data_IF_205444372221
#
_entry.id   IF_205444372221
#
_cell.length_a   1.000
_cell.length_b   1.000
_cell.length_c   1.000
_cell.angle_alpha   90.00
_cell.angle_beta   90.00
_cell.angle_gamma   90.00
#
_symmetry.space_group_name_H-M   'P 1'
#
loop_
_entity.id
_entity.type
_entity.pdbx_description
1 polymer ?
#
# COMPACT_ATOMS: atom_id res chain seq x y z
N UNK A 1 -4.28 8.53 -9.49
CA UNK A 1 -4.11 7.82 -8.10
C UNK A 1 -3.14 7.79 -7.70
N UNK A 2 -3.09 8.37 -6.55
CA UNK A 2 -1.56 9.52 -5.30
C UNK A 2 -1.25 7.65 -4.74
N UNK A 3 -2.46 7.22 -4.27
CA UNK A 3 -2.96 6.82 -2.48
C UNK A 3 -3.76 5.79 -2.56
N UNK A 4 -3.05 5.01 -1.92
CA UNK A 4 -4.16 3.73 -1.19
C UNK A 4 -4.45 3.52 0.15
N UNK A 5 -5.72 3.63 0.53
CA UNK A 5 -6.30 3.09 2.19
C UNK A 5 -5.71 2.04 2.29
N UNK A 6 -4.83 1.92 3.03
CA UNK A 6 -4.54 0.66 3.94
C UNK A 6 -5.17 0.52 5.50
N UNK A 7 -5.77 1.64 6.02
CA UNK A 7 -6.06 1.34 7.16
C UNK A 7 -7.70 1.77 7.36
N UNK A 8 -8.43 1.45 7.38
CA UNK A 8 -9.90 1.53 7.52
C UNK A 8 -10.91 0.60 8.28
N UNK A 9 -12.48 1.18 8.25
CA UNK A 9 -13.33 0.30 8.85
C UNK A 9 -13.40 -0.69 8.20
N UNK A 10 -12.96 -1.42 7.09
CA UNK A 10 -13.05 -2.64 6.32
C UNK A 10 -11.72 -3.62 6.39
N UNK A 11 -12.01 -4.48 5.46
CA UNK A 11 -11.11 -5.45 5.51
C UNK A 11 -9.55 -4.78 5.15
N UNK A 12 -8.96 -4.23 5.68
CA UNK A 12 -7.71 -3.93 5.75
C UNK A 12 -6.47 -5.16 5.05
N UNK A 13 -6.61 -6.26 5.14
CA UNK A 13 -5.75 -7.47 4.50
C UNK A 13 -6.49 -7.54 2.93
N UNK A 14 -7.19 -7.03 2.16
CA UNK A 14 -7.45 -7.14 1.26
C UNK A 14 -6.94 -6.23 0.51
N UNK A 15 -7.31 -4.94 1.24
CA UNK A 15 -6.69 -3.38 1.00
C UNK A 15 -5.10 -3.57 0.63
N UNK A 16 -4.18 -4.53 1.81
CA UNK A 16 -2.48 -4.63 1.40
C UNK A 16 -2.08 -5.40 0.38
N UNK A 17 -3.33 -6.36 0.07
CA UNK A 17 -2.82 -7.36 -0.86
C UNK A 17 -2.91 -6.66 -2.34
N UNK A 18 -4.12 -6.12 -2.64
CA UNK A 18 -4.31 -5.24 -3.49
C UNK A 18 -2.77 -4.16 -3.96
N UNK A 19 -2.79 -3.30 -2.53
CA UNK A 19 -1.24 -2.94 -3.06
C UNK A 19 -0.19 -3.03 -3.26
N UNK A 20 -0.11 -4.29 -2.30
CA UNK A 20 1.01 -4.97 -2.97
C UNK A 20 1.05 -5.65 -4.15
N UNK A 21 0.20 -6.19 -5.07
CA UNK A 21 -0.14 -6.13 -6.47
C UNK A 21 0.06 -4.86 -7.38
N UNK A 22 -0.73 -3.90 -6.79
CA UNK A 22 -0.13 -2.40 -7.64
C UNK A 22 1.34 -1.99 -7.33
N UNK A 23 2.10 -1.47 -6.68
CA UNK A 23 3.42 -1.80 -6.41
C UNK A 23 4.43 -2.64 -7.23
N UNK A 24 4.46 -3.51 -6.78
CA UNK A 24 5.21 -4.81 -7.76
C UNK A 24 4.76 -4.67 -9.56
N UNK A 25 3.67 -4.18 -9.96
CA UNK A 25 3.70 -3.13 -11.39
C UNK A 25 3.97 -2.41 -11.63
N UNK A 26 5.15 -1.70 -10.58
CA UNK A 26 6.00 -0.31 -10.94
C UNK A 26 4.81 0.67 -10.86
N UNK A 27 4.00 0.64 -9.60
CA UNK A 27 2.74 1.65 -9.57
C UNK A 27 3.77 2.36 -8.29
N UNK A 28 3.66 3.70 -8.46
CA UNK A 28 4.50 4.42 -6.88
C UNK A 28 3.15 5.15 -6.35
N UNK A 29 3.00 4.40 -5.44
CA UNK A 29 1.04 4.59 -4.74
C UNK A 29 2.00 4.93 -3.05
N UNK A 30 1.27 5.95 -2.38
CA UNK A 30 1.41 6.55 -0.91
C UNK A 30 0.62 5.26 -0.29
N UNK A 31 1.11 4.34 1.24
CA UNK A 31 0.04 4.06 1.85
C UNK A 31 -1.13 5.59 2.55
N UNK A 32 -2.36 5.53 2.49
CA UNK A 32 -3.14 6.46 3.48
C UNK A 32 -4.22 5.61 4.69
N UNK A 33 -4.47 5.97 5.12
CA UNK A 33 -5.17 5.57 6.53
C UNK A 33 -6.42 6.69 6.85
N UNK A 34 -7.61 6.43 6.81
CA UNK A 34 -8.75 6.99 7.30
C UNK A 34 -9.38 6.29 8.39
N UNK A 35 -10.29 6.95 9.51
CA UNK A 35 -11.00 5.96 10.29
C UNK A 35 -12.03 5.75 10.01
N UNK A 36 -12.81 6.86 8.89
CA UNK A 36 -13.97 6.62 8.23
C UNK A 36 -14.94 6.44 9.84
N UNK A 37 -15.46 7.33 10.51
CA UNK A 37 -15.74 7.81 11.75
C UNK A 37 -17.53 8.06 11.13
N UNK A 38 -18.34 7.37 11.70
CA UNK A 38 -19.43 7.86 11.55
C UNK A 38 -20.04 8.48 12.82
N UNK A 39 -20.03 9.64 12.96
CA UNK A 39 -20.55 10.65 14.48
C UNK A 39 -21.87 10.28 14.40
N UNK A 40 -23.14 9.44 13.56
CA UNK A 40 -24.22 9.71 13.69
C UNK A 40 -24.49 8.38 14.56
N UNK A 41 -23.33 7.42 14.12
CA UNK A 41 -23.39 5.99 14.45
C UNK A 41 -22.94 5.71 15.61
N UNK A 42 -22.33 6.67 15.87
CA UNK A 42 -21.09 6.35 17.42
C UNK A 42 -21.52 6.12 18.67
N UNK A 43 -22.97 5.56 18.98
CA UNK A 43 -23.10 5.24 20.30
C UNK A 43 -23.21 3.37 20.20
N UNK A 44 -21.57 3.09 20.30
CA UNK A 44 -21.81 1.48 20.80
C UNK A 44 -20.68 0.86 19.69
N UNK A 45 -20.13 0.15 20.04
CA UNK A 45 -19.17 -0.76 19.30
C UNK A 45 -19.58 -1.31 18.30
N UNK A 46 -20.17 -0.48 16.86
CA UNK A 46 -20.69 -1.07 15.50
C UNK A 46 -18.92 -1.03 14.93
N UNK A 47 -19.33 -2.65 14.21
CA UNK A 47 -18.31 -2.91 13.17
C UNK A 47 -17.86 -1.73 12.03
N UNK A 48 -18.89 -0.07 12.26
CA UNK A 48 -18.51 0.47 10.76
C UNK A 48 -18.20 1.79 11.68
N UNK A 49 -17.95 1.66 12.61
CA UNK A 49 -17.54 3.17 13.77
C UNK A 49 -16.42 3.42 14.48
N UNK A 50 -15.32 3.56 14.28
CA UNK A 50 -13.72 3.60 15.01
C UNK A 50 -14.16 5.04 15.26
N UNK A 51 -13.67 5.11 16.33
CA UNK A 51 -12.98 6.07 17.11
C UNK A 51 -12.59 6.95 15.90
N UNK A 52 -12.82 8.37 16.28
CA UNK A 52 -11.62 9.26 15.72
C UNK A 52 -10.30 9.48 16.07
N UNK A 53 -9.85 9.37 14.95
CA UNK A 53 -8.53 8.99 15.34
C UNK A 53 -7.51 7.75 15.26
N UNK A 54 -8.71 7.09 15.09
CA UNK A 54 -7.90 5.31 15.13
C UNK A 54 -6.97 5.08 14.12
N UNK A 55 -7.43 4.85 13.26
CA UNK A 55 -6.66 4.81 11.72
C UNK A 55 -6.03 6.42 11.55
N UNK A 56 -4.57 6.12 11.17
CA UNK A 56 -3.93 7.41 11.15
C UNK A 56 -3.02 7.04 10.21
N UNK A 57 -2.52 8.44 9.41
CA UNK A 57 -1.83 8.27 8.41
C UNK A 57 -0.67 9.42 9.28
N UNK A 58 0.96 9.52 9.41
CA UNK A 58 1.29 10.10 9.58
C UNK A 58 2.63 10.73 8.03
N UNK A 59 2.45 11.60 7.56
CA UNK A 59 3.09 12.04 6.94
C UNK A 59 4.43 13.23 7.21
N UNK A 60 5.53 12.96 6.76
CA UNK A 60 7.21 13.69 6.77
C UNK A 60 6.93 14.69 6.25
N UNK A 61 6.95 16.00 6.82
CA UNK A 61 7.30 17.34 6.52
C UNK A 61 8.64 18.15 6.14
N UNK A 62 9.45 17.07 6.76
CA UNK A 62 10.66 17.99 6.44
C UNK A 62 10.96 19.18 7.13
N UNK A 63 11.60 19.68 7.31
CA UNK A 63 11.53 21.16 7.44
C UNK A 63 10.43 22.89 6.80
N UNK A 64 9.39 22.06 6.28
CA UNK A 64 8.27 22.61 5.54
C UNK A 64 7.47 22.80 6.60
N UNK A 65 6.75 23.90 6.82
CA UNK A 65 5.65 24.31 7.93
C UNK A 65 4.36 23.57 7.90
N UNK A 66 3.88 23.12 8.51
CA UNK A 66 2.48 22.33 9.15
C UNK A 66 1.29 23.03 8.06
N UNK A 67 1.04 22.60 7.07
CA UNK A 67 -0.02 23.24 6.05
C UNK A 67 -0.95 22.42 5.20
N UNK A 68 -2.06 22.44 4.43
CA UNK A 68 -2.87 21.66 3.90
C UNK A 68 -1.49 20.99 2.69
N UNK A 69 -1.36 22.11 2.04
CA UNK A 69 -0.19 22.18 0.84
C UNK A 69 1.19 20.99 1.40
N UNK A 70 1.58 21.22 2.39
CA UNK A 70 3.24 20.47 2.76
C UNK A 70 2.55 19.23 2.93
N UNK A 71 1.35 18.81 3.48
CA UNK A 71 0.24 17.73 3.80
C UNK A 71 0.68 16.75 2.82
N UNK A 72 -0.72 17.38 1.73
CA UNK A 72 -0.89 17.39 0.90
C UNK A 72 0.81 16.48 -0.55
N UNK A 73 1.41 17.39 -0.50
CA UNK A 73 2.75 17.65 -1.05
C UNK A 73 3.40 16.01 -0.22
N UNK A 74 3.45 15.97 1.14
CA UNK A 74 4.09 14.75 1.34
C UNK A 74 3.35 13.25 1.30
N UNK A 75 2.29 13.19 1.18
CA UNK A 75 1.16 11.95 0.45
C UNK A 75 1.82 11.41 -0.60
N UNK A 76 1.62 12.73 -1.77
CA UNK A 76 1.67 12.12 -2.92
C UNK A 76 3.49 12.27 -3.25
N UNK A 77 4.00 12.21 -2.46
CA UNK A 77 5.88 12.33 -2.29
C UNK A 77 6.00 10.33 -1.79
N UNK A 78 5.00 10.07 -0.92
CA UNK A 78 4.74 8.86 -0.30
C UNK A 78 5.49 8.94 1.01
N UNK A 79 5.87 9.92 1.71
CA UNK A 79 6.24 10.05 2.88
C UNK A 79 5.50 9.95 3.68
N UNK A 80 4.85 8.89 4.08
CA UNK A 80 3.79 8.01 4.65
C UNK A 80 4.06 6.83 5.54
N UNK A 81 3.64 6.84 6.68
CA UNK A 81 2.94 5.50 7.92
C UNK A 81 2.07 5.71 7.65
N UNK A 82 1.40 4.72 7.79
CA UNK A 82 -0.19 4.07 8.27
C UNK A 82 -0.56 3.73 9.51
N UNK A 83 -1.06 3.52 10.40
CA UNK A 83 -1.08 2.64 11.70
C UNK A 83 -2.46 2.96 12.67
N UNK A 84 -2.73 1.69 13.21
CA UNK A 84 -4.09 1.99 14.13
C UNK A 84 -3.49 1.71 15.64
N UNK A 85 -2.18 1.40 15.70
CA UNK A 85 -1.81 1.44 17.03
C UNK A 85 0.21 2.41 17.04
N UNK A 86 0.52 1.16 17.39
CA UNK A 86 2.81 1.33 17.00
C UNK A 86 2.81 2.17 16.07
N UNK A 87 3.86 2.80 16.19
CA UNK A 87 4.58 3.82 15.14
C UNK A 87 5.75 2.90 14.65
N UNK A 88 5.99 3.07 13.74
CA UNK A 88 6.79 2.46 12.19
C UNK A 88 7.65 3.11 11.52
N UNK A 89 9.52 2.73 11.66
CA UNK A 89 10.22 3.31 10.80
C UNK A 89 10.66 2.36 9.33
N UNK A 90 11.10 2.50 8.48
CA UNK A 90 11.96 2.13 7.86
C UNK A 90 12.60 3.24 6.76
N UNK A 91 14.14 2.57 6.64
CA UNK A 91 15.15 2.83 6.32
C UNK A 91 15.74 2.17 5.40
N UNK A 92 15.88 2.29 4.11
CA UNK A 92 16.95 1.91 3.09
C UNK A 92 18.14 2.67 2.58
N UNK A 93 19.74 2.29 3.22
CA UNK A 93 20.37 3.08 2.51
C UNK A 93 20.63 4.34 3.07
N UNK A 94 19.89 4.50 4.47
CA UNK A 94 19.45 6.39 4.80
C UNK A 94 18.32 7.10 4.09
N UNK A 95 17.69 6.53 3.48
CA UNK A 95 16.41 6.96 2.65
C UNK A 95 14.72 6.64 2.99
N UNK A 96 14.18 7.16 3.19
CA UNK A 96 12.60 6.58 4.20
C UNK A 96 11.80 6.51 3.39
N UNK A 97 10.62 6.17 3.34
CA UNK A 97 9.15 5.95 2.70
C UNK A 97 8.99 6.95 1.49
N UNK A 98 8.73 6.20 0.52
CA UNK A 98 8.58 7.19 -0.87
C UNK A 98 9.60 7.19 -1.51
N UNK A 99 10.92 7.27 -1.17
CA UNK A 99 12.26 7.26 -1.73
C UNK A 99 12.05 6.53 -2.95
N UNK A 100 13.15 6.62 -4.06
CA UNK A 100 13.22 6.16 -5.39
C UNK A 100 15.18 6.10 -5.06
N UNK A 101 15.41 5.08 -4.98
CA UNK A 101 17.37 4.62 -5.74
C UNK A 101 17.25 4.15 -7.12
N UNK A 102 17.81 4.61 -7.28
CA UNK A 102 18.41 3.65 -8.38
C UNK A 102 19.70 2.87 -8.61
N UNK A 103 20.33 1.60 -8.65
CA UNK A 103 20.83 1.03 -8.28
C UNK A 103 21.60 -0.05 -9.20
N UNK A 104 22.65 -0.42 -9.48
CA UNK A 104 23.02 -1.19 -10.23
C UNK A 104 23.14 -2.64 -10.17
N UNK A 105 23.04 -3.31 -11.12
CA UNK A 105 22.95 -5.15 -10.81
C UNK A 105 24.20 -5.38 -9.37
N UNK A 106 23.53 -6.33 -8.73
CA UNK A 106 24.57 -6.98 -7.49
C UNK A 106 25.16 -5.88 -6.17
N UNK A 107 24.42 -4.58 -6.40
CA UNK A 107 24.75 -3.75 -5.08
C UNK A 107 23.93 -4.13 -4.43
N UNK A 108 24.70 -3.87 -3.30
CA UNK A 108 23.88 -4.14 -1.84
C UNK A 108 23.07 -3.09 -0.53
N UNK A 109 21.70 -3.92 -0.40
CA UNK A 109 21.21 -2.53 -0.06
C UNK A 109 21.01 -2.86 1.66
N UNK A 110 21.00 -2.12 2.05
CA UNK A 110 20.93 -2.18 4.04
C UNK A 110 19.23 -1.81 4.34
N UNK A 111 18.92 -2.26 5.08
CA UNK A 111 17.07 -2.13 5.57
C UNK A 111 17.47 -2.14 6.69
N UNK A 112 17.32 -0.94 7.30
CA UNK A 112 16.43 -1.16 8.56
C UNK A 112 14.81 -1.06 9.00
N UNK A 113 14.50 -1.38 9.47
CA UNK A 113 12.85 -1.27 10.38
C UNK A 113 12.89 -1.08 12.09
N UNK A 114 11.90 -0.08 12.80
CA UNK A 114 11.88 -0.80 13.38
C UNK A 114 10.34 -0.01 13.95
N UNK A 115 9.57 -1.12 15.19
CA UNK A 115 7.96 -0.70 15.62
C UNK A 115 8.27 -0.21 16.89
N UNK A 116 7.36 0.93 17.39
CA UNK A 116 7.25 1.08 19.13
C UNK A 116 6.02 1.23 19.39
N UNK A 117 5.53 0.63 20.05
CA UNK A 117 3.68 0.72 20.53
C UNK A 117 3.77 -0.66 21.24
N UNK A 118 2.42 -0.46 22.10
CA UNK A 118 1.70 -1.87 22.65
C UNK A 118 1.22 -2.96 21.83
N UNK A 119 1.15 -4.40 21.68
CA UNK A 119 0.59 -5.30 20.39
C UNK A 119 1.48 -5.35 19.62
N UNK A 120 2.53 -5.32 19.38
CA UNK A 120 3.39 -5.26 18.32
C UNK A 120 4.35 -6.94 18.93
N UNK A 121 3.82 -8.04 17.79
CA UNK A 121 4.07 -9.30 18.06
C UNK A 121 5.32 -9.36 17.14
N UNK A 122 4.78 -9.27 15.22
CA UNK A 122 6.14 -8.76 14.28
C UNK A 122 6.17 -8.00 13.76
N UNK A 123 7.42 -7.58 13.20
CA UNK A 123 7.65 -6.63 12.13
C UNK A 123 8.50 -7.13 11.10
N UNK A 124 7.47 -6.59 9.93
CA UNK A 124 8.31 -7.74 8.82
C UNK A 124 8.58 -6.67 7.81
N UNK A 125 9.57 -6.78 7.04
CA UNK A 125 10.02 -6.14 5.79
C UNK A 125 9.58 -6.88 4.81
N UNK A 126 8.48 -6.56 3.81
CA UNK A 126 7.59 -6.87 2.52
C UNK A 126 9.06 -6.30 1.35
N UNK A 127 8.57 -7.25 0.14
CA UNK A 127 9.31 -6.82 -1.51
C UNK A 127 8.31 -7.47 -1.88
N UNK A 128 8.83 -7.15 -3.23
CA UNK A 128 7.77 -7.87 -4.56
C UNK A 128 7.31 -9.79 -4.33
N UNK A 129 8.54 -10.15 -4.07
CA UNK A 129 8.28 -11.92 -3.68
C UNK A 129 7.80 -12.23 -2.60
N UNK A 130 7.36 -11.42 -1.69
CA UNK A 130 6.89 -11.54 -0.28
C UNK A 130 7.84 -11.11 0.87
N UNK A 131 7.89 -12.15 1.98
CA UNK A 131 8.43 -11.41 3.18
C UNK A 131 10.17 -11.33 2.78
N UNK A 132 10.61 -10.22 3.16
CA UNK A 132 12.15 -10.31 3.00
C UNK A 132 12.45 -10.48 4.41
N UNK A 133 12.50 -10.06 5.47
CA UNK A 133 12.67 -10.30 6.22
C UNK A 133 11.76 -10.01 7.58
N UNK A 134 11.91 -10.69 8.33
CA UNK A 134 11.03 -10.58 9.71
C UNK A 134 11.66 -10.41 11.23
N UNK A 135 11.11 -9.89 12.04
CA UNK A 135 11.69 -10.00 13.60
C UNK A 135 11.42 -9.33 14.82
N UNK A 136 11.44 -9.11 16.03
CA UNK A 136 10.27 -8.25 16.50
C UNK A 136 10.86 -7.12 17.47
N UNK A 137 10.22 -6.23 16.81
CA UNK A 137 9.79 -4.73 16.92
C UNK A 137 11.60 -4.06 16.48
N UNK A 138 11.95 -4.86 16.21
CA UNK A 138 13.36 -3.95 15.43
C UNK A 138 14.05 -4.99 14.65
N UNK A 139 14.70 -4.83 13.22
CA UNK A 139 15.48 -5.53 12.68
C UNK A 139 16.47 -4.84 11.76
N UNK A 140 17.65 -5.42 11.35
CA UNK A 140 18.40 -5.06 9.87
C UNK A 140 18.89 -6.11 9.52
N UNK A 141 18.88 -6.01 8.03
CA UNK A 141 18.66 -6.79 7.27
C UNK A 141 19.68 -6.14 5.52
N UNK A 142 20.40 -7.09 5.39
CA UNK A 142 21.20 -6.79 3.87
C UNK A 142 20.49 -7.79 2.48
N UNK A 143 20.04 -6.79 1.66
CA UNK A 143 20.13 -7.88 0.71
C UNK A 143 20.59 -7.46 -0.80
N UNK A 144 20.53 -8.21 -2.03
CA UNK A 144 21.12 -7.74 -3.14
C UNK A 144 19.70 -7.70 -4.07
N UNK A 145 20.16 -6.36 -4.69
CA UNK A 145 19.30 -6.03 -6.17
C UNK A 145 19.71 -6.57 -7.36
N UNK A 146 18.97 -7.73 -7.63
CA UNK A 146 18.79 -8.14 -9.02
C UNK A 146 18.41 -8.29 -10.05
N UNK A 147 16.82 -7.12 -9.60
CA UNK A 147 16.22 -6.51 -11.02
C UNK A 147 15.45 -5.51 -10.03
N UNK A 148 15.00 -4.42 -10.34
CA UNK A 148 13.61 -3.22 -9.82
C UNK A 148 13.36 -4.54 -8.50
N UNK A 149 12.83 -3.60 -7.23
CA UNK A 149 11.89 -3.88 -6.10
C UNK A 149 11.76 -2.56 -5.05
N UNK A 150 10.70 -3.36 -4.82
CA UNK A 150 10.38 -1.94 -3.68
C UNK A 150 10.46 -2.74 -1.96
N UNK A 151 10.59 -2.14 -1.05
CA UNK A 151 10.86 -2.67 0.40
C UNK A 151 10.05 -1.63 1.55
N UNK A 152 9.04 -2.29 1.93
CA UNK A 152 7.89 -2.01 2.87
C UNK A 152 8.08 -2.51 4.22
N UNK A 153 8.12 -1.78 5.51
CA UNK A 153 8.12 -2.21 6.44
C UNK A 153 6.26 -2.79 6.92
N UNK A 154 6.22 -3.55 7.52
CA UNK A 154 4.58 -3.77 8.47
C UNK A 154 4.71 -3.99 9.38
N UNK A 155 4.18 -4.13 10.37
CA UNK A 155 3.92 -4.10 12.18
C UNK A 155 2.84 -5.12 12.16
N UNK A 156 2.94 -6.03 13.08
CA UNK A 156 1.41 -7.28 13.02
C UNK A 156 1.34 -7.14 14.43
N UNK A 157 0.54 -7.36 15.02
CA UNK A 157 0.29 -8.06 16.02
C UNK A 157 -1.61 -8.62 16.64
N UNK A 158 -1.63 -9.43 17.68
CA UNK A 158 -3.25 -9.39 18.25
C UNK A 158 -3.95 -8.16 18.89
N UNK A 159 -4.95 -8.55 19.25
CA UNK A 159 -5.98 -7.18 19.71
C UNK A 159 -4.91 -6.32 20.91
N UNK A 160 -5.20 -5.44 20.97
CA UNK A 160 -4.67 -4.17 22.03
C UNK A 160 -5.34 -3.35 22.42
N UNK A 161 -5.69 -2.80 23.50
CA UNK A 161 -6.80 -1.78 24.05
C UNK A 161 -6.93 -0.41 23.42
N UNK A 162 -5.01 -0.29 23.17
CA UNK A 162 -4.99 0.73 22.06
C UNK A 162 -5.66 0.85 21.22
N UNK A 163 -6.00 -0.11 20.51
CA UNK A 163 -6.55 -0.20 18.88
C UNK A 163 -8.17 -0.66 18.72
N UNK A 164 -8.46 -0.75 20.32
CA UNK A 164 -9.77 -0.55 20.15
C UNK A 164 -10.37 -1.84 19.64
N UNK A 165 -9.66 -3.03 20.46
CA UNK A 165 -9.71 -4.68 19.86
C UNK A 165 -9.31 -5.03 18.68
N UNK A 166 -9.02 -4.32 17.78
CA UNK A 166 -8.69 -4.73 16.37
C UNK A 166 -7.22 -5.15 16.50
N UNK A 167 -6.90 -5.80 15.63
CA UNK A 167 -5.75 -6.31 15.34
C UNK A 167 -4.54 -5.24 15.46
N UNK A 168 -3.36 -5.33 15.64
CA UNK A 168 -2.32 -4.40 15.66
C UNK A 168 -1.60 -4.46 14.31
N UNK A 169 -1.97 -3.35 13.61
CA UNK A 169 -1.23 -3.31 11.87
C UNK A 169 -0.39 -1.60 12.17
N UNK A 170 0.33 -1.69 10.95
CA UNK A 170 1.43 -0.83 10.46
C UNK A 170 1.81 -1.09 9.27
N UNK A 171 1.66 -0.15 8.50
CA UNK A 171 2.90 0.06 7.08
C UNK A 171 3.13 1.03 6.86
N UNK A 172 4.30 0.90 6.14
CA UNK A 172 4.92 2.29 5.43
C UNK A 172 4.78 2.10 4.08
N UNK A 173 4.93 3.58 3.38
CA UNK A 173 5.07 3.40 1.84
C UNK A 173 6.21 3.00 1.43
N UNK A 174 6.43 1.83 0.32
CA UNK A 174 7.76 1.59 0.06
C UNK A 174 8.50 2.50 0.25
N UNK A 175 9.68 2.20 0.09
CA UNK A 175 11.13 2.71 -0.62
C UNK A 175 11.22 1.89 -1.86
N UNK A 176 11.58 2.50 -2.90
CA UNK A 176 11.43 2.09 -4.37
C UNK A 176 12.88 1.94 -5.02
N UNK A 177 13.43 0.88 -5.45
CA UNK A 177 14.48 0.82 -5.59
C UNK A 177 14.63 0.07 -7.14
N UNK A 178 14.86 1.16 -8.32
CA UNK A 178 14.57 1.15 -9.40
C UNK A 178 16.38 0.03 -10.06
N UNK A 179 16.96 -0.53 -11.05
CA UNK A 179 17.78 -0.84 -11.42
C UNK A 179 17.93 -0.54 -13.25
N UNK A 180 19.39 0.02 -13.20
CA UNK A 180 19.57 0.46 -14.08
C UNK A 180 18.26 1.43 -14.89
N UNK A 181 17.85 2.39 -14.20
CA UNK A 181 16.33 2.93 -14.43
C UNK A 181 15.48 2.06 -14.35
N UNK A 182 15.12 0.67 -14.69
CA UNK A 182 14.09 0.05 -14.82
C UNK A 182 13.10 -0.30 -13.70
N UNK A 183 12.01 0.12 -13.54
CA UNK A 183 11.13 0.00 -12.36
C UNK A 183 10.79 -1.62 -11.95
N UNK A 184 10.17 -2.03 -10.69
CA UNK A 184 10.00 -3.31 -10.34
C UNK A 184 8.51 -3.77 -11.27
N UNK A 185 8.91 -5.11 -11.66
CA UNK A 185 7.99 -5.45 -12.99
C UNK A 185 7.86 -6.91 -12.31
N UNK A 186 6.53 -7.72 -12.37
CA UNK A 186 6.34 -8.74 -11.38
C UNK A 186 5.13 -9.63 -12.70
N UNK A 187 5.11 -10.21 -13.41
CA UNK A 187 4.17 -10.78 -14.33
C UNK A 187 3.07 -11.58 -13.70
N UNK A 188 3.77 -12.31 -12.18
CA UNK A 188 2.34 -12.53 -11.20
C UNK A 188 1.52 -11.97 -10.87
N UNK A 189 1.88 -10.45 -10.12
CA UNK A 189 1.42 -9.19 -10.03
C UNK A 189 0.49 -9.01 -10.92
N UNK A 190 0.56 -8.64 -12.29
CA UNK A 190 0.41 -8.40 -13.77
C UNK A 190 -0.90 -9.22 -13.78
N UNK A 191 -0.61 -10.32 -14.10
CA UNK A 191 -2.37 -11.52 -13.77
C UNK A 191 -3.11 -11.76 -12.84
N UNK A 192 -2.72 -11.19 -11.85
CA UNK A 192 -3.42 -11.59 -10.45
C UNK A 192 -4.38 -10.02 -11.02
N UNK A 193 -3.82 -8.90 -11.32
CA UNK A 193 -4.94 -7.80 -11.46
C UNK A 193 -5.38 -7.79 -13.04
N UNK A 194 -4.82 -8.08 -13.88
CA UNK A 194 -6.21 -8.97 -14.88
C UNK A 194 -7.36 -9.52 -14.68
N UNK A 195 -7.05 -10.44 -14.03
CA UNK A 195 -7.94 -11.70 -13.00
C UNK A 195 -8.89 -10.87 -12.55
N UNK A 196 -8.56 -9.46 -11.54
CA UNK A 196 -9.48 -8.66 -10.88
C UNK A 196 -10.32 -7.85 -11.54
N UNK A 197 -9.63 -6.80 -13.09
CA UNK A 197 -10.45 -6.51 -13.89
C UNK A 197 -11.43 -7.45 -14.47
N UNK A 198 -11.10 -9.20 -15.09
CA UNK A 198 -11.80 -9.40 -15.48
C UNK A 198 -13.34 -9.88 -14.91
N UNK A 199 -13.37 -10.38 -13.18
CA UNK A 199 -13.47 -10.15 -12.24
C UNK A 199 -14.82 -8.90 -12.03
N UNK A 200 -14.40 -7.77 -12.07
CA UNK A 200 -14.97 -6.88 -11.98
C UNK A 200 -15.99 -6.31 -13.23
N UNK A 201 -15.54 -6.71 -14.63
CA UNK A 201 -16.23 -6.78 -15.78
C UNK A 201 -17.50 -7.63 -15.67
N UNK A 202 -17.14 -8.76 -14.94
CA UNK A 202 -18.46 -10.07 -14.79
C UNK A 202 -19.34 -9.20 -13.94
N UNK A 203 -19.14 -8.88 -12.69
CA UNK A 203 -19.56 -8.28 -11.47
C UNK A 203 -20.62 -7.01 -12.08
N UNK A 204 -20.28 -6.42 -12.76
CA UNK A 204 -21.40 -4.76 -13.49
C UNK A 204 -21.57 -5.44 -14.50
N UNK A 205 -21.29 -6.50 -15.20
CA UNK A 205 -22.36 -7.16 -16.44
C UNK A 205 -23.72 -7.83 -15.63
N UNK A 206 -23.38 -8.37 -14.56
CA UNK A 206 -24.30 -9.33 -13.89
C UNK A 206 -25.30 -8.86 -12.83
N UNK A 207 -24.39 -7.75 -12.39
CA UNK A 207 -25.68 -6.85 -10.91
C UNK A 207 -25.08 -5.45 -10.97
N UNK A 208 -24.65 -4.76 -12.07
CA UNK A 208 -24.24 -3.00 -12.05
C UNK A 208 -25.78 -2.78 -11.90
N UNK A 209 -26.02 -1.55 -11.60
CA UNK A 209 -26.92 -0.58 -11.60
C UNK A 209 -26.51 0.33 -12.62
N UNK A 210 -27.46 0.84 -13.26
CA UNK A 210 -27.54 1.53 -14.07
C UNK A 210 -28.49 2.48 -14.47
N UNK A 211 -28.18 3.84 -14.90
CA UNK A 211 -29.52 4.71 -15.07
C UNK A 211 -30.59 4.13 -16.31
N UNK A 212 -31.73 4.64 -16.29
CA UNK A 212 -33.00 4.07 -16.68
C UNK A 212 -32.17 4.20 -18.08
N UNK A 213 -32.41 3.77 -19.00
CA UNK A 213 -31.77 3.76 -20.76
C UNK A 213 -30.62 4.18 -21.02
N UNK A 214 -29.95 4.14 -20.21
CA UNK A 214 -27.86 4.37 -20.10
C UNK A 214 -27.30 2.99 -20.01
N UNK A 215 -27.65 2.00 -19.75
CA UNK A 215 -27.13 0.35 -19.20
C UNK A 215 -25.91 0.67 -20.12
N UNK A 216 -26.11 0.70 -21.40
CA UNK A 216 -25.74 -0.28 -22.77
C UNK A 216 -24.50 0.65 -22.72
N UNK A 217 -24.45 2.57 -22.36
CA UNK A 217 -23.35 3.62 -22.68
C UNK A 217 -22.20 3.06 -21.63
N UNK A 218 -23.25 3.56 -20.53
CA UNK A 218 -22.33 3.56 -18.99
C UNK A 218 -21.30 2.41 -18.60
N UNK A 219 -21.92 1.40 -19.23
CA UNK A 219 -21.30 -0.30 -19.19
C UNK A 219 -19.99 0.06 -20.25
N UNK A 220 -20.22 0.38 -21.60
CA UNK A 220 -19.30 0.41 -22.16
C UNK A 220 -17.78 1.58 -22.04
N UNK A 221 -18.69 2.30 -21.47
CA UNK A 221 -17.63 3.39 -20.82
C UNK A 221 -16.55 2.70 -19.88
N UNK A 222 -17.43 2.17 -19.17
CA UNK A 222 -16.78 1.31 -17.36
C UNK A 222 -15.96 0.35 -18.42
N UNK A 223 -16.40 -0.42 -19.13
CA UNK A 223 -14.97 -1.83 -20.27
C UNK A 223 -14.01 -0.79 -21.32
N UNK A 224 -14.24 0.40 -21.67
CA UNK A 224 -13.14 1.30 -21.97
C UNK A 224 -11.94 1.59 -20.99
N UNK A 225 -12.53 1.98 -19.59
CA UNK A 225 -11.61 2.02 -18.46
C UNK A 225 -10.72 0.33 -18.35
N UNK A 226 -11.38 -0.38 -18.09
CA UNK A 226 -10.92 -1.78 -17.76
C UNK A 226 -10.02 -2.21 -18.73
N UNK A 227 -9.91 -1.49 -20.22
CA UNK A 227 -9.52 -1.80 -21.39
C UNK A 227 -8.34 -1.30 -21.59
N UNK A 228 -8.24 0.02 -21.10
CA UNK A 228 -6.90 0.84 -20.61
C UNK A 228 -6.11 0.01 -19.73
N UNK A 229 -6.76 -0.24 -18.40
CA UNK A 229 -6.07 -1.20 -17.31
C UNK A 229 -5.61 -2.25 -17.51
N UNK A 230 -6.34 -3.47 -18.82
CA UNK A 230 -5.76 -4.46 -18.92
C UNK A 230 -4.64 -4.30 -20.08
N UNK A 231 -4.18 -3.16 -21.05
CA UNK A 231 -3.38 -3.06 -21.57
C UNK A 231 -1.75 -2.09 -20.99
N UNK A 232 -2.17 -1.50 -19.73
CA UNK A 232 -1.51 -1.53 -18.86
C UNK A 232 -0.11 -2.63 -18.20
N UNK A 233 -1.20 -3.31 -17.35
CA UNK A 233 -0.78 -4.95 -17.01
C UNK A 233 -0.41 -5.98 -18.03
N UNK A 234 -0.60 -5.96 -19.24
CA UNK A 234 0.03 -6.78 -20.64
C UNK A 234 1.02 -6.02 -20.78
N UNK A 235 1.42 -4.40 -20.80
CA UNK A 235 2.55 -4.37 -20.67
C UNK A 235 3.81 -4.63 -19.36
N UNK A 236 3.54 -4.70 -18.33
CA UNK A 236 4.45 -4.93 -17.08
C UNK A 236 4.54 -6.54 -17.21
N UNK A 237 3.40 -7.18 -17.40
CA UNK A 237 4.00 -8.62 -17.81
C UNK A 237 4.98 -8.86 -18.94
N UNK A 238 5.00 -8.21 -20.24
CA UNK A 238 5.96 -8.45 -20.60
C UNK A 238 7.43 -7.55 -20.41
N UNK A 239 7.28 -6.55 -19.98
CA UNK A 239 8.39 -5.83 -19.18
C UNK A 239 9.14 -6.82 -18.49
N UNK A 240 8.63 -7.43 -17.33
CA UNK A 240 8.97 -9.13 -16.89
C UNK A 240 9.61 -10.13 -17.22
N UNK A 241 9.41 -10.03 -18.43
CA UNK A 241 10.08 -11.58 -19.33
C UNK A 241 11.45 -10.89 -18.81
N UNK A 242 12.64 -11.91 -18.92
CA UNK A 242 13.84 -11.90 -18.83
C UNK A 242 14.21 -11.16 -20.71
#
# INVERSE_FOLDING_TARGET
>A
MDAVELVSCFDDRGALVLYHHLVSCGLRLAATAGTDTFLSFARGPAPASNPPGWGRVYAELGDAPLSTDAFAEAVRAGRTVVTNGPWLTLDVDGHGPGAVLDRGPGQRLRVRARAVGGGVEELVVYGPDGVVASGAGELEHELTAEGGLWLAAAAHGDTDPHTVGAPVFAHTTPVYVDLDGRRVARAASARWCLRQLDVLQELAQEQGLFDQGERERQFGDLVAVLDQGRAFYRAVERAAEP
#
